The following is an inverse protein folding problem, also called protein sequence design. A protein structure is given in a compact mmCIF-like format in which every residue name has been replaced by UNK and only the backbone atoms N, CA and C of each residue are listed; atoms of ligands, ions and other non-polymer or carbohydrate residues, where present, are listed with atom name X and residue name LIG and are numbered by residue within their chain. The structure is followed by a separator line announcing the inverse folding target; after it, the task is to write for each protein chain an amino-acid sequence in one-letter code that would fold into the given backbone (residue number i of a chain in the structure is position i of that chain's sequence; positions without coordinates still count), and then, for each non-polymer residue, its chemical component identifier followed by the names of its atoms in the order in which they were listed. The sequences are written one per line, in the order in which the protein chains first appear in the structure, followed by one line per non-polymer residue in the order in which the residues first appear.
data_IF_844165005603
#
_entry.id   IF_844165005603
#
_cell.length_a   1.000
_cell.length_b   1.000
_cell.length_c   1.000
_cell.angle_alpha   90.00
_cell.angle_beta   90.00
_cell.angle_gamma   90.00
#
_symmetry.space_group_name_H-M   'P 1'
#
loop_
_entity.id
_entity.type
_entity.pdbx_description
1 polymer ?
#
# COMPACT_ATOMS: atom_id res chain seq x y z
N UNK A 1 -5.55 6.25 -23.51
CA UNK A 1 -4.74 6.85 -22.21
C UNK A 1 -4.72 5.59 -20.79
N UNK A 2 -4.57 4.59 -21.95
CA UNK A 2 -4.10 3.07 -20.84
C UNK A 2 -2.27 2.12 -20.88
N UNK A 3 -1.65 2.77 -20.67
CA UNK A 3 -0.47 2.09 -20.96
C UNK A 3 0.31 3.09 -19.97
N UNK A 4 1.40 2.69 -19.51
CA UNK A 4 2.90 2.98 -18.43
C UNK A 4 2.66 3.40 -17.08
N UNK A 5 2.90 2.79 -15.90
CA UNK A 5 3.74 2.28 -15.57
C UNK A 5 4.34 1.20 -14.79
N UNK A 6 5.10 0.36 -14.21
CA UNK A 6 4.62 -0.79 -14.75
C UNK A 6 6.38 -1.75 -14.54
N UNK A 7 7.29 -1.46 -13.39
CA UNK A 7 8.17 -2.68 -13.06
C UNK A 7 8.84 -2.08 -11.87
N UNK A 8 8.71 -2.84 -10.57
CA UNK A 8 10.13 -3.26 -9.57
C UNK A 8 9.21 -3.43 -8.47
N UNK A 9 9.44 -4.65 -8.11
CA UNK A 9 9.50 -6.18 -8.02
C UNK A 9 8.80 -7.10 -7.32
N UNK A 10 8.39 -8.32 -8.03
CA UNK A 10 7.87 -9.32 -7.53
C UNK A 10 6.07 -9.64 -6.81
N UNK A 11 5.73 -8.26 -6.28
CA UNK A 11 4.63 -8.04 -5.99
C UNK A 11 3.52 -8.09 -7.70
N UNK A 12 4.15 -7.69 -8.95
CA UNK A 12 3.48 -7.46 -9.68
C UNK A 12 3.38 -9.00 -10.09
N UNK A 13 4.13 -10.42 -9.67
CA UNK A 13 3.29 -11.55 -10.16
C UNK A 13 2.96 -12.19 -8.79
N UNK A 14 3.28 -11.78 -7.51
CA UNK A 14 2.02 -11.89 -6.38
C UNK A 14 1.06 -11.25 -6.29
N UNK A 15 1.20 -9.83 -6.98
CA UNK A 15 -0.48 -9.29 -6.78
C UNK A 15 -1.13 -9.84 -8.45
N UNK A 16 -0.31 -10.53 -9.25
CA UNK A 16 -1.12 -11.23 -10.77
C UNK A 16 -1.70 -12.20 -9.79
N UNK A 17 -0.80 -13.16 -9.08
CA UNK A 17 -0.75 -14.28 -8.72
C UNK A 17 -2.22 -14.56 -7.03
N UNK A 18 -2.05 -13.44 -6.58
CA UNK A 18 -3.25 -12.88 -5.82
C UNK A 18 -4.00 -12.40 -6.27
N UNK A 19 -4.46 -11.70 -7.50
CA UNK A 19 -5.33 -11.22 -7.94
C UNK A 19 -6.18 -12.32 -8.66
N UNK A 20 -5.01 -13.17 -9.46
CA UNK A 20 -5.35 -14.53 -9.76
C UNK A 20 -6.17 -15.24 -8.79
N UNK A 21 -5.33 -15.42 -7.90
CA UNK A 21 -5.97 -16.01 -6.82
C UNK A 21 -7.71 -15.73 -6.37
N UNK A 22 -7.84 -14.36 -6.63
CA UNK A 22 -8.83 -13.51 -5.70
C UNK A 22 -10.28 -14.02 -7.13
N UNK A 23 -9.21 -14.46 -8.46
CA UNK A 23 -10.26 -13.86 -9.27
C UNK A 23 -10.59 -15.67 -9.34
N UNK A 24 -9.27 -16.51 -9.01
CA UNK A 24 -9.87 -17.93 -9.25
C UNK A 24 -10.75 -18.41 -7.94
N UNK A 25 -11.07 -17.92 -6.82
CA UNK A 25 -11.64 -18.17 -5.65
C UNK A 25 -13.14 -17.46 -6.19
N UNK A 26 -13.15 -16.42 -7.44
CA UNK A 26 -14.82 -15.92 -7.79
C UNK A 26 -14.79 -16.49 -8.55
N UNK A 27 -14.46 -17.65 -9.47
CA UNK A 27 -14.79 -18.03 -10.81
C UNK A 27 -15.35 -19.06 -9.77
N UNK A 28 -14.41 -20.15 -9.77
CA UNK A 28 -14.68 -21.43 -8.41
C UNK A 28 -16.21 -21.29 -8.05
N UNK A 29 -17.04 -20.00 -7.81
CA UNK A 29 -18.23 -20.17 -7.12
C UNK A 29 -18.66 -20.00 -7.87
N UNK A 30 -18.66 -19.69 -9.57
CA UNK A 30 -19.60 -19.70 -10.57
C UNK A 30 -19.78 -21.25 -11.41
N UNK A 31 -19.11 -21.98 -10.64
CA UNK A 31 -18.96 -23.49 -11.49
C UNK A 31 -20.20 -24.10 -10.74
N UNK A 32 -20.69 -23.78 -9.48
CA UNK A 32 -22.05 -24.83 -9.04
C UNK A 32 -22.80 -23.79 -8.16
N UNK A 33 -24.04 -23.57 -9.18
CA UNK A 33 -25.22 -23.10 -9.44
C UNK A 33 -26.03 -23.98 -10.30
N UNK A 34 -26.41 -25.58 -10.00
CA UNK A 34 -27.44 -25.56 -10.84
C UNK A 34 -29.08 -25.34 -10.02
N UNK A 35 -29.43 -23.94 -10.23
CA UNK A 35 -30.37 -23.59 -10.11
C UNK A 35 -31.67 -23.83 -10.68
N UNK A 36 -32.64 -25.18 -10.29
CA UNK A 36 -33.88 -25.42 -10.72
C UNK A 36 -34.74 -24.21 -10.50
N UNK A 37 -35.05 -23.58 -12.15
CA UNK A 37 -35.84 -22.67 -11.79
C UNK A 37 -36.66 -22.73 -12.36
N UNK A 38 -36.95 -24.35 -13.19
CA UNK A 38 -38.64 -24.44 -13.55
C UNK A 38 -39.77 -24.01 -13.12
N UNK A 39 -40.26 -22.53 -13.72
CA UNK A 39 -41.78 -22.57 -13.86
C UNK A 39 -42.28 -21.31 -14.49
N UNK A 40 -42.79 -20.80 -15.18
CA UNK A 40 -43.82 -19.88 -15.91
C UNK A 40 -43.34 -18.41 -16.39
N UNK A 41 -42.99 -18.56 -17.59
CA UNK A 41 -43.24 -16.83 -18.20
C UNK A 41 -44.34 -16.35 -18.46
N UNK A 42 -44.36 -14.92 -17.94
CA UNK A 42 -45.05 -14.35 -18.27
C UNK A 42 -44.72 -12.76 -19.11
N UNK A 43 -44.54 -12.61 -20.12
CA UNK A 43 -44.27 -11.18 -20.94
C UNK A 43 -45.09 -10.11 -21.00
N UNK A 44 -44.79 -8.98 -20.65
CA UNK A 44 -45.64 -7.59 -20.35
C UNK A 44 -46.67 -7.68 -18.73
N UNK A 45 -45.99 -6.93 -18.15
CA UNK A 45 -46.90 -6.00 -17.26
C UNK A 45 -45.96 -5.19 -17.00
N UNK A 46 -46.55 -3.68 -16.54
CA UNK A 46 -46.19 -2.65 -15.62
C UNK A 46 -46.84 -2.45 -14.61
N UNK A 47 -46.70 -2.28 -13.63
CA UNK A 47 -47.48 -1.22 -12.34
C UNK A 47 -46.20 -1.87 -11.18
N UNK A 48 -45.48 0.05 -11.23
CA UNK A 48 -46.19 0.92 -10.13
C UNK A 48 -46.39 0.49 -8.43
N UNK A 49 -45.63 1.18 -7.68
CA UNK A 49 -45.97 1.44 -6.31
C UNK A 49 -46.40 0.73 -5.11
N UNK A 50 -45.46 0.37 -4.25
CA UNK A 50 -46.27 0.59 -3.05
C UNK A 50 -45.18 1.32 -1.76
N UNK A 51 -45.01 2.75 -1.40
CA UNK A 51 -44.64 3.75 -0.09
C UNK A 51 -45.82 3.98 0.69
N UNK A 52 -45.79 3.82 1.77
CA UNK A 52 -46.09 4.20 3.18
C UNK A 52 -45.83 3.51 4.39
N UNK A 53 -45.27 3.51 5.85
CA UNK A 53 -45.35 5.11 6.38
C UNK A 53 -44.41 4.61 7.40
N UNK A 54 -43.85 5.72 8.44
CA UNK A 54 -44.73 6.95 8.86
C UNK A 54 -43.72 7.99 8.60
N UNK A 55 -44.67 8.83 9.07
CA UNK A 55 -44.87 10.19 9.73
C UNK A 55 -43.84 10.84 10.89
N UNK A 56 -43.61 11.79 11.40
CA UNK A 56 -43.80 12.90 12.44
C UNK A 56 -42.72 13.80 11.98
N UNK A 57 -43.04 15.00 11.45
CA UNK A 57 -43.26 15.92 11.86
C UNK A 57 -43.45 17.11 13.09
N UNK A 58 -42.49 17.83 12.92
CA UNK A 58 -42.30 19.06 13.65
C UNK A 58 -42.53 20.82 12.28
N UNK A 59 -43.52 21.37 12.19
CA UNK A 59 -43.94 22.59 11.88
C UNK A 59 -43.33 23.98 12.64
N UNK A 60 -42.92 25.01 12.48
CA UNK A 60 -43.49 25.99 11.51
C UNK A 60 -42.52 27.34 11.69
N UNK A 61 -42.20 28.26 11.01
CA UNK A 61 -42.68 29.51 10.29
C UNK A 61 -41.07 30.97 10.73
N UNK A 62 -40.77 31.14 9.74
CA UNK A 62 -39.61 32.47 9.80
C UNK A 62 -40.12 33.72 10.58
N UNK A 63 -39.35 34.57 9.53
CA UNK A 63 -39.01 34.92 7.85
C UNK A 63 -38.05 35.74 8.01
N UNK A 64 -37.90 35.72 6.87
CA UNK A 64 -37.25 36.73 5.89
C UNK A 64 -36.51 38.31 6.39
N UNK A 65 -35.60 38.84 5.49
CA UNK A 65 -35.62 39.94 4.78
C UNK A 65 -34.13 40.07 4.36
N UNK A 66 -34.06 40.74 3.18
CA UNK A 66 -33.32 41.80 2.19
C UNK A 66 -31.93 41.32 1.38
N UNK A 67 -32.32 41.82 0.19
CA UNK A 67 -31.34 41.89 -0.64
C UNK A 67 -31.04 43.24 -1.00
N UNK A 68 -29.55 43.64 -0.96
CA UNK A 68 -28.92 44.29 -1.41
C UNK A 68 -28.01 44.64 -2.55
N UNK A 69 -28.14 44.88 -3.98
CA UNK A 69 -26.82 45.19 -4.73
C UNK A 69 -25.65 45.91 -4.58
N UNK A 70 -24.17 45.86 -4.56
CA UNK A 70 -22.84 46.85 -4.84
C UNK A 70 -23.40 47.47 -6.52
N UNK A 71 -23.24 48.49 -6.48
CA UNK A 71 -22.90 49.44 -7.59
C UNK A 71 -21.55 49.24 -8.60
N UNK A 72 -21.41 49.44 -9.32
CA UNK A 72 -20.22 49.21 -10.43
C UNK A 72 -20.28 50.81 -11.11
N UNK A 73 -19.31 50.88 -10.98
CA UNK A 73 -18.24 52.60 -10.83
C UNK A 73 -16.82 52.02 -12.38
N UNK A 74 -16.92 53.00 -13.11
CA UNK A 74 -16.56 53.14 -14.38
C UNK A 74 -15.10 54.02 -14.42
N UNK A 75 -13.89 52.97 -14.39
CA UNK A 75 -12.24 54.25 -14.97
C UNK A 75 -12.28 53.91 -16.04
N UNK A 76 -11.90 54.81 -16.79
CA UNK A 76 -11.57 55.11 -18.22
C UNK A 76 -9.79 55.13 -18.01
N UNK A 77 -8.88 54.39 -18.49
CA UNK A 77 -7.80 54.92 -18.80
C UNK A 77 -7.74 54.65 -20.28
N UNK A 78 -6.58 55.56 -20.54
CA UNK A 78 -6.13 55.57 -22.09
C UNK A 78 -5.08 54.87 -23.10
N UNK A 79 -5.25 54.38 -24.21
CA UNK A 79 -4.48 53.79 -24.84
C UNK A 79 -2.62 54.09 -24.81
N UNK A 80 -2.20 52.96 -24.55
CA UNK A 80 -0.93 53.18 -24.18
C UNK A 80 -0.15 51.55 -25.64
N UNK A 81 0.99 51.90 -26.02
CA UNK A 81 1.23 51.57 -27.78
C UNK A 81 2.06 50.20 -27.43
N UNK A 82 1.57 49.18 -28.16
CA UNK A 82 2.02 47.92 -28.50
C UNK A 82 3.72 47.65 -28.25
N UNK A 83 3.92 46.58 -27.30
CA UNK A 83 5.31 45.90 -27.23
C UNK A 83 4.99 44.33 -26.78
N UNK A 84 4.98 43.74 -28.25
CA UNK A 84 5.29 42.38 -28.30
C UNK A 84 5.80 41.17 -26.93
N UNK A 85 4.95 40.60 -26.18
CA UNK A 85 5.46 39.29 -25.23
C UNK A 85 5.74 38.67 -26.13
N UNK A 86 7.39 38.06 -26.65
CA UNK A 86 7.84 36.80 -27.05
C UNK A 86 7.12 35.56 -26.02
N UNK A 87 5.99 34.67 -26.59
CA UNK A 87 5.32 34.09 -25.96
C UNK A 87 6.73 32.74 -26.30
N UNK A 88 7.38 32.30 -25.53
CA UNK A 88 8.20 31.36 -25.04
C UNK A 88 7.49 30.41 -24.43
N UNK A 89 7.45 28.94 -25.66
CA UNK A 89 6.54 27.41 -24.82
C UNK A 89 6.97 27.53 -23.55
N UNK A 90 6.15 27.87 -22.26
CA UNK A 90 6.74 27.82 -20.92
C UNK A 90 6.18 25.93 -21.07
N UNK A 91 7.32 25.38 -20.85
CA UNK A 91 7.35 23.79 -21.22
C UNK A 91 6.93 23.49 -19.87
N UNK A 92 5.68 22.80 -19.53
CA UNK A 92 5.05 22.38 -18.24
C UNK A 92 5.63 21.53 -17.78
N UNK A 93 6.42 21.75 -16.56
CA UNK A 93 7.12 20.92 -16.22
C UNK A 93 6.81 19.98 -15.28
N UNK A 94 7.24 18.46 -15.66
CA UNK A 94 6.11 17.33 -15.69
C UNK A 94 6.25 17.24 -14.10
N UNK A 95 5.13 16.92 -13.19
CA UNK A 95 5.05 17.05 -11.91
C UNK A 95 6.12 16.05 -11.24
N UNK A 96 7.11 16.55 -10.63
CA UNK A 96 8.46 16.27 -9.83
C UNK A 96 8.34 15.42 -8.45
N UNK A 97 8.05 14.09 -9.26
CA UNK A 97 8.10 13.02 -9.04
C UNK A 97 9.15 12.73 -7.46
N UNK A 98 8.95 13.54 -5.75
CA UNK A 98 9.84 13.14 -4.73
C UNK A 98 10.76 12.13 -4.79
N UNK A 99 12.21 12.40 -4.60
CA UNK A 99 12.79 11.29 -4.64
C UNK A 99 12.62 10.44 -3.29
N UNK A 100 12.72 9.46 -3.52
CA UNK A 100 12.67 8.58 -2.35
C UNK A 100 13.96 8.17 -1.63
N UNK A 101 13.99 7.97 -0.37
CA UNK A 101 15.02 7.29 0.42
C UNK A 101 15.69 5.84 -0.30
N UNK A 102 16.94 5.76 -0.69
CA UNK A 102 17.48 4.28 -1.65
C UNK A 102 17.69 4.46 -2.99
N UNK A 103 17.06 5.61 -3.49
CA UNK A 103 17.10 6.11 -4.76
C UNK A 103 18.65 6.39 -4.94
N UNK A 104 18.99 5.66 -6.41
CA UNK A 104 20.13 5.77 -6.93
C UNK A 104 20.04 6.97 -7.76
N UNK A 105 21.19 8.02 -7.72
CA UNK A 105 21.36 9.06 -8.04
C UNK A 105 22.68 9.44 -9.30
N UNK A 106 22.79 10.56 -10.07
CA UNK A 106 23.68 10.90 -10.36
C UNK A 106 23.57 12.27 -9.94
N UNK A 107 24.77 12.49 -9.66
CA UNK A 107 25.27 14.13 -9.57
C UNK A 107 25.45 15.01 -10.92
N UNK A 108 24.21 16.19 -11.32
CA UNK A 108 24.52 16.93 -12.57
C UNK A 108 24.73 18.50 -11.88
N UNK A 109 24.93 19.40 -13.18
CA UNK A 109 25.00 20.52 -12.99
C UNK A 109 24.80 21.36 -11.57
N UNK A 110 26.05 20.90 -11.17
CA UNK A 110 26.75 21.06 -10.01
C UNK A 110 27.74 22.52 -10.40
N UNK A 111 27.53 23.57 -10.08
CA UNK A 111 27.98 24.90 -10.55
C UNK A 111 29.48 25.06 -9.07
N UNK A 112 28.87 24.96 -8.18
CA UNK A 112 29.52 25.39 -6.90
C UNK A 112 31.37 24.73 -6.79
N UNK A 113 30.72 22.81 -7.18
CA UNK A 113 31.73 21.91 -7.17
C UNK A 113 31.71 20.68 -8.57
N UNK A 114 31.71 21.37 -9.65
CA UNK A 114 32.16 20.72 -10.83
C UNK A 114 32.51 19.44 -10.80
N UNK A 115 33.48 19.32 -10.13
CA UNK A 115 34.34 18.02 -10.53
C UNK A 115 33.56 16.34 -9.47
N UNK A 116 32.13 16.91 -9.28
CA UNK A 116 31.13 16.06 -8.27
C UNK A 116 30.20 15.68 -9.89
N UNK A 117 29.89 16.11 -10.52
CA UNK A 117 29.49 15.71 -11.71
C UNK A 117 29.64 14.65 -12.25
N UNK A 118 28.77 13.51 -12.60
CA UNK A 118 29.02 12.20 -13.33
C UNK A 118 28.91 11.37 -11.73
N UNK A 119 29.30 11.96 -10.68
CA UNK A 119 29.13 11.11 -9.24
C UNK A 119 28.10 10.47 -9.37
N UNK A 120 27.97 9.06 -8.69
CA UNK A 120 27.02 7.99 -8.30
C UNK A 120 26.74 8.17 -7.00
N UNK A 121 25.64 8.17 -6.39
CA UNK A 121 25.08 8.15 -5.15
C UNK A 121 24.02 7.56 -4.72
N UNK A 122 23.52 7.47 -3.61
CA UNK A 122 22.24 7.19 -2.90
C UNK A 122 21.73 7.85 -1.82
N UNK A 123 20.34 8.59 -2.21
CA UNK A 123 19.72 9.39 -1.46
C UNK A 123 19.52 8.75 0.12
N UNK A 124 19.96 9.24 1.20
CA UNK A 124 20.13 8.84 2.63
C UNK A 124 19.09 9.11 3.69
N UNK A 125 18.59 9.99 3.26
CA UNK A 125 17.23 10.97 3.85
C UNK A 125 16.38 11.71 3.23
N UNK A 126 14.90 12.02 3.67
CA UNK A 126 14.08 12.97 3.33
C UNK A 126 14.75 14.23 2.86
N UNK A 127 14.54 15.53 2.00
CA UNK A 127 14.94 16.80 1.73
C UNK A 127 15.32 17.87 3.14
N UNK A 128 15.56 18.49 3.57
CA UNK A 128 15.90 18.84 4.43
C UNK A 128 16.31 20.22 4.19
N UNK A 129 16.09 21.65 4.58
CA UNK A 129 15.92 22.75 4.73
C UNK A 129 15.53 23.51 3.92
N UNK A 130 15.62 24.71 3.06
CA UNK A 130 14.93 25.57 2.68
C UNK A 130 15.83 26.60 1.71
N UNK A 131 15.70 26.22 0.32
CA UNK A 131 15.39 25.30 -0.42
C UNK A 131 15.65 24.03 -0.04
N UNK A 132 14.95 23.07 -0.47
CA UNK A 132 15.10 21.51 0.03
C UNK A 132 16.03 20.90 -0.90
N UNK A 133 16.97 20.50 0.24
CA UNK A 133 17.99 19.49 -0.41
C UNK A 133 18.38 18.10 0.06
N UNK A 134 18.95 17.17 -0.71
CA UNK A 134 18.37 15.48 -0.52
C UNK A 134 20.33 15.57 0.25
N UNK A 135 20.02 14.58 0.93
CA UNK A 135 21.48 14.05 1.44
C UNK A 135 21.66 13.22 0.51
N UNK A 136 23.04 12.85 -0.05
CA UNK A 136 23.33 11.90 -1.14
C UNK A 136 24.34 11.80 -0.66
N UNK A 137 24.66 10.07 -0.08
CA UNK A 137 26.31 9.12 0.19
C UNK A 137 26.64 8.87 -0.95
N UNK A 138 27.89 9.62 -1.46
CA UNK A 138 28.96 8.93 -2.94
C UNK A 138 29.10 7.48 -3.26
N UNK A 139 28.59 7.15 -3.82
CA UNK A 139 29.21 5.57 -4.10
C UNK A 139 30.28 5.11 -5.29
N UNK A 140 30.53 6.18 -6.00
CA UNK A 140 31.58 5.83 -7.46
C UNK A 140 32.02 7.82 -7.99
N UNK A 141 32.75 8.15 -8.24
CA UNK A 141 34.16 7.69 -8.28
C UNK A 141 34.66 7.47 -6.65
N UNK A 142 35.61 6.56 -6.37
CA UNK A 142 36.16 6.60 -5.39
C UNK A 142 36.89 7.93 -4.60
N UNK A 143 37.64 8.48 -5.65
CA UNK A 143 37.65 10.32 -5.30
C UNK A 143 36.88 11.00 -4.96
N UNK A 144 35.91 10.57 -4.95
CA UNK A 144 34.58 11.62 -4.38
C UNK A 144 34.25 11.05 -3.19
N UNK A 145 34.13 9.53 -2.69
CA UNK A 145 33.85 9.08 -1.72
C UNK A 145 35.09 9.38 -0.57
N UNK A 146 36.29 9.55 -0.89
CA UNK A 146 37.36 9.62 -0.12
C UNK A 146 37.11 11.76 0.14
N UNK A 147 36.60 12.03 -0.73
CA UNK A 147 36.99 13.83 -0.38
C UNK A 147 35.91 13.90 0.09
N UNK A 148 34.36 13.34 0.46
CA UNK A 148 32.95 13.44 1.06
C UNK A 148 32.82 12.03 1.34
N UNK A 149 33.21 11.37 2.52
CA UNK A 149 32.73 10.32 3.47
C UNK A 149 31.45 10.53 3.81
N UNK A 150 31.01 11.08 4.53
CA UNK A 150 29.97 11.90 4.97
C UNK A 150 28.80 12.22 3.96
N UNK A 151 28.96 12.07 2.46
CA UNK A 151 28.21 12.51 1.84
C UNK A 151 27.72 14.15 1.35
N UNK A 152 27.07 14.80 0.89
CA UNK A 152 26.97 15.83 0.00
C UNK A 152 25.58 15.98 0.28
N UNK A 153 25.21 17.33 -0.02
CA UNK A 153 23.67 17.62 0.37
C UNK A 153 23.38 18.76 -0.83
N UNK A 154 22.33 18.07 -2.07
CA UNK A 154 22.12 18.73 -3.41
C UNK A 154 20.80 18.78 -3.61
N UNK A 155 20.77 19.83 -4.30
CA UNK A 155 19.31 20.35 -4.74
C UNK A 155 18.72 19.25 -6.11
N UNK A 156 17.20 19.05 -5.96
CA UNK A 156 16.61 18.11 -6.88
C UNK A 156 16.72 18.35 -7.97
N UNK A 157 17.28 19.58 -8.84
CA UNK A 157 17.87 19.66 -9.84
C UNK A 157 19.13 19.03 -10.35
N UNK A 158 19.77 19.27 -9.49
CA UNK A 158 20.99 18.47 -9.43
C UNK A 158 21.34 16.71 -9.08
N UNK A 159 19.88 16.16 -9.14
CA UNK A 159 19.81 14.91 -9.22
C UNK A 159 19.09 14.15 -10.36
N UNK A 160 19.75 13.19 -11.18
CA UNK A 160 19.31 12.58 -12.09
C UNK A 160 18.93 10.89 -11.14
N UNK A 161 18.14 10.49 -11.81
CA UNK A 161 17.36 9.01 -11.33
C UNK A 161 18.41 8.23 -12.40
N UNK A 162 19.43 7.15 -11.79
CA UNK A 162 19.95 6.21 -12.50
C UNK A 162 19.29 5.18 -12.45
N UNK A 163 18.10 4.85 -13.29
CA UNK A 163 17.51 4.06 -13.78
C UNK A 163 17.61 2.58 -14.05
N UNK A 164 18.49 2.88 -14.65
CA UNK A 164 19.44 1.35 -15.51
C UNK A 164 20.32 0.62 -14.82
N UNK A 165 20.53 0.91 -13.63
CA UNK A 165 21.06 0.02 -12.30
C UNK A 165 20.31 0.12 -11.27
N UNK A 166 19.27 0.68 -11.19
CA UNK A 166 18.24 0.57 -9.97
C UNK A 166 17.92 -1.41 -9.61
N UNK A 167 17.29 -1.82 -11.23
CA UNK A 167 17.23 -2.99 -11.18
C UNK A 167 17.76 -4.31 -10.92
N UNK A 168 19.26 -4.24 -10.80
CA UNK A 168 20.16 -5.14 -10.80
C UNK A 168 21.01 -5.71 -9.32
N UNK A 169 20.75 -5.22 -8.89
CA UNK A 169 21.58 -5.21 -7.20
C UNK A 169 21.08 -5.82 -5.97
N UNK A 170 20.78 -7.03 -6.17
CA UNK A 170 21.02 -8.11 -4.64
C UNK A 170 22.50 -9.10 -5.42
N UNK A 171 23.34 -8.30 -4.72
CA UNK A 171 24.43 -9.45 -4.28
C UNK A 171 24.56 -10.15 -3.57
N UNK A 172 24.07 -11.57 -3.55
CA UNK A 172 24.87 -12.64 -2.35
C UNK A 172 26.19 -12.76 -2.13
N UNK A 173 26.82 -12.21 -0.62
CA UNK A 173 28.04 -12.23 -0.40
C UNK A 173 28.06 -13.57 0.54
N UNK A 174 27.92 -15.20 -0.26
CA UNK A 174 27.97 -16.16 0.33
C UNK A 174 29.18 -16.69 -0.20
N UNK A 175 30.62 -17.07 0.75
CA UNK A 175 31.65 -17.33 0.35
C UNK A 175 32.18 -19.18 -0.12
N UNK A 176 33.34 -19.16 -1.16
CA UNK A 176 33.88 -20.41 -1.36
C UNK A 176 33.99 -21.67 -0.78
N UNK A 177 33.34 -22.45 -1.63
CA UNK A 177 34.08 -23.99 -1.17
C UNK A 177 33.91 -24.45 -2.73
N UNK A 178 35.48 -24.67 -3.01
CA UNK A 178 35.57 -25.76 -4.72
C UNK A 178 35.58 -26.96 -4.98
N UNK A 179 34.90 -27.44 -5.87
CA UNK A 179 35.58 -28.07 -6.42
C UNK A 179 35.26 -29.59 -6.31
N UNK A 180 35.29 -30.47 -7.80
CA UNK A 180 35.39 -30.93 -9.04
C UNK A 180 34.70 -31.20 -10.18
N UNK A 181 34.57 -30.66 -11.41
CA UNK A 181 34.58 -31.53 -12.43
C UNK A 181 33.61 -32.65 -12.93
N UNK A 182 32.53 -32.92 -13.88
CA UNK A 182 32.29 -33.70 -14.79
C UNK A 182 31.39 -33.04 -16.13
N UNK A 183 32.17 -33.81 -16.94
CA UNK A 183 31.12 -33.49 -18.38
C UNK A 183 30.37 -33.35 -19.37
N UNK A 184 30.39 -32.31 -19.79
CA UNK A 184 29.29 -31.54 -20.63
C UNK A 184 29.71 -33.08 -21.68
N UNK A 185 28.12 -32.74 -22.48
CA UNK A 185 27.61 -33.23 -23.98
C UNK A 185 27.26 -31.87 -24.75
N UNK A 186 27.70 -31.84 -25.63
CA UNK A 186 26.92 -31.40 -26.71
C UNK A 186 25.48 -30.80 -27.05
N UNK A 187 25.02 -29.84 -26.69
CA UNK A 187 24.55 -28.95 -28.40
C UNK A 187 23.15 -29.82 -28.75
N UNK A 188 22.27 -29.77 -27.90
CA UNK A 188 20.64 -29.89 -28.23
C UNK A 188 19.89 -28.35 -28.93
N UNK A 189 19.74 -28.03 -30.03
CA UNK A 189 18.47 -26.91 -30.16
C UNK A 189 17.52 -27.16 -29.72
N UNK A 190 16.76 -27.12 -28.39
CA UNK A 190 15.40 -27.05 -28.12
C UNK A 190 14.54 -25.67 -28.56
N UNK A 191 13.98 -26.26 -29.65
CA UNK A 191 13.01 -25.18 -30.26
C UNK A 191 11.63 -24.68 -29.17
N UNK A 192 11.79 -23.16 -29.00
CA UNK A 192 10.85 -23.00 -27.82
C UNK A 192 9.72 -22.75 -28.48
N UNK A 193 9.07 -23.70 -28.09
CA UNK A 193 7.80 -23.36 -28.68
C UNK A 193 6.77 -22.61 -27.75
N UNK A 194 6.26 -21.34 -28.05
CA UNK A 194 5.32 -20.61 -27.40
C UNK A 194 3.61 -21.03 -26.98
N UNK A 195 4.12 -21.77 -26.00
CA UNK A 195 2.53 -22.96 -25.48
C UNK A 195 2.01 -21.38 -25.02
N UNK A 196 1.14 -20.53 -25.40
CA UNK A 196 0.60 -19.55 -24.76
C UNK A 196 -0.26 -20.13 -23.70
N UNK A 197 0.00 -19.55 -22.55
CA UNK A 197 -0.09 -19.06 -21.33
C UNK A 197 -1.86 -19.44 -20.86
N UNK A 198 -1.93 -20.58 -21.10
CA UNK A 198 -3.20 -21.59 -20.43
C UNK A 198 -2.72 -21.50 -18.65
N UNK A 199 -3.29 -20.89 -17.67
CA UNK A 199 -3.70 -21.22 -16.24
C UNK A 199 -2.94 -21.74 -15.69
N UNK A 200 -1.58 -21.24 -15.24
CA UNK A 200 -1.08 -21.85 -14.55
C UNK A 200 -1.19 -22.22 -13.38
N UNK A 201 -2.37 -23.11 -12.55
CA UNK A 201 -2.95 -22.98 -11.16
C UNK A 201 -1.95 -23.21 -10.41
N UNK A 202 -1.55 -22.48 -9.63
CA UNK A 202 -0.72 -22.67 -8.79
C UNK A 202 -0.65 -24.00 -8.08
N UNK A 203 0.15 -24.48 -7.38
CA UNK A 203 -0.21 -25.92 -6.40
C UNK A 203 -0.39 -25.15 -5.00
N UNK A 204 -1.40 -26.02 -4.39
CA UNK A 204 -1.34 -25.67 -3.26
C UNK A 204 -0.40 -25.20 -2.39
N UNK A 205 0.60 -25.83 -2.79
CA UNK A 205 1.64 -25.49 -1.46
C UNK A 205 2.32 -24.07 -1.94
N UNK A 206 2.10 -23.92 -3.40
CA UNK A 206 2.92 -22.42 -3.38
C UNK A 206 1.55 -21.29 -3.66
N UNK A 207 0.58 -21.72 -3.21
CA UNK A 207 -0.55 -20.85 -2.83
C UNK A 207 -0.55 -20.51 -1.53
N UNK A 208 -0.20 -21.44 -0.52
CA UNK A 208 0.00 -21.32 0.56
C UNK A 208 1.25 -20.67 1.59
N UNK A 209 2.18 -20.88 0.91
CA UNK A 209 3.36 -20.00 1.10
C UNK A 209 3.64 -18.92 0.99
N UNK A 210 2.57 -17.95 -0.41
CA UNK A 210 2.65 -17.14 -0.75
C UNK A 210 1.52 -16.36 0.12
N UNK A 211 0.44 -16.60 1.04
CA UNK A 211 -0.42 -16.45 1.87
C UNK A 211 0.22 -15.95 3.02
N UNK A 212 1.31 -16.88 3.05
CA UNK A 212 1.73 -17.28 4.72
C UNK A 212 2.99 -15.94 4.18
N UNK A 213 3.82 -15.78 3.53
CA UNK A 213 4.60 -14.71 3.06
C UNK A 213 4.11 -13.10 3.35
N UNK A 214 2.49 -13.11 2.59
CA UNK A 214 1.75 -11.68 2.57
C UNK A 214 1.18 -11.59 4.06
N UNK A 215 0.93 -12.41 4.93
CA UNK A 215 0.29 -12.33 6.13
C UNK A 215 1.63 -11.86 7.14
N UNK A 216 2.75 -12.56 6.99
CA UNK A 216 3.80 -11.56 7.25
C UNK A 216 4.33 -10.44 7.21
N UNK A 217 4.48 -9.96 6.00
CA UNK A 217 4.93 -8.83 5.86
C UNK A 217 3.92 -7.57 6.22
N UNK A 218 2.68 -7.78 6.14
CA UNK A 218 1.37 -7.32 7.43
C UNK A 218 1.24 -7.34 8.46
N UNK A 219 1.76 -8.44 9.00
CA UNK A 219 2.23 -8.12 10.14
C UNK A 219 3.46 -7.52 10.98
N UNK A 220 4.65 -7.62 9.93
CA UNK A 220 5.23 -6.45 9.96
C UNK A 220 5.41 -5.11 9.89
N UNK A 221 4.11 -4.63 9.48
CA UNK A 221 3.63 -3.06 9.07
C UNK A 221 2.97 -2.99 10.52
N UNK A 222 2.10 -3.57 11.23
CA UNK A 222 1.38 -3.95 12.03
C UNK A 222 2.52 -3.59 13.35
N UNK A 223 3.01 -4.33 13.07
CA UNK A 223 4.31 -4.21 14.39
C UNK A 223 5.15 -3.02 14.05
N UNK A 224 5.45 -1.99 13.28
CA UNK A 224 6.03 -0.96 12.93
C UNK A 224 4.86 0.39 13.29
N UNK A 225 3.57 -0.34 13.33
CA UNK A 225 2.83 0.99 13.02
C UNK A 225 2.57 1.71 11.64
N UNK A 226 2.72 1.29 10.68
CA UNK A 226 3.00 1.40 8.76
C UNK A 226 1.83 0.68 8.85
N UNK A 227 1.63 1.83 7.50
CA UNK A 227 0.11 0.87 6.50
C UNK A 227 0.91 0.14 5.60
N UNK A 228 0.71 -1.13 4.85
CA UNK A 228 1.02 -1.88 4.44
C UNK A 228 0.84 -1.12 2.57
N UNK A 229 2.14 -1.68 1.79
CA UNK A 229 1.88 -1.33 0.61
C UNK A 229 0.77 -1.53 -0.20
N UNK A 230 -0.15 -0.64 -1.28
CA UNK A 230 -1.18 -0.79 -1.70
C UNK A 230 -1.73 -2.02 -2.13
N UNK A 231 -0.60 -2.46 -2.75
CA UNK A 231 -1.13 -3.73 -3.28
C UNK A 231 -1.87 -5.04 -1.80
N UNK A 232 -1.44 -4.50 -0.66
CA UNK A 232 -1.74 -5.61 0.62
C UNK A 232 -3.39 -4.77 1.07
N UNK A 233 -3.71 -3.50 0.95
CA UNK A 233 -4.88 -2.82 1.47
C UNK A 233 -5.75 -3.37 1.05
N UNK A 234 -5.89 -3.85 -0.08
CA UNK A 234 -7.39 -4.61 -0.96
C UNK A 234 -7.79 -5.74 0.32
N UNK A 235 -6.65 -6.47 0.30
CA UNK A 235 -6.26 -7.72 1.26
C UNK A 235 -6.57 -7.92 2.26
N UNK A 236 -6.66 -6.80 3.25
CA UNK A 236 -6.73 -7.03 4.48
C UNK A 236 -8.00 -5.54 4.83
N UNK A 237 -8.40 -5.19 3.50
CA UNK A 237 -9.17 -3.80 4.19
C UNK A 237 -8.65 -2.46 4.94
N UNK A 238 -7.22 -2.69 4.70
CA UNK A 238 -6.76 -1.39 4.98
C UNK A 238 -6.64 -0.34 3.85
N UNK A 239 -6.59 0.84 4.47
CA UNK A 239 -6.47 1.95 3.23
C UNK A 239 -5.64 3.27 3.69
N UNK A 240 -4.52 3.52 3.39
CA UNK A 240 -3.70 4.74 3.74
C UNK A 240 -4.59 5.54 3.18
N UNK A 241 -5.18 6.89 3.77
CA UNK A 241 -5.61 8.03 3.10
C UNK A 241 -4.56 9.21 2.73
N UNK A 242 -4.02 8.80 2.13
CA UNK A 242 -2.80 10.13 1.80
C UNK A 242 -3.33 11.38 1.54
N UNK A 243 -4.79 11.65 1.94
CA UNK A 243 -5.30 12.76 1.68
C UNK A 243 -5.32 13.86 3.17
N UNK A 244 -3.93 14.19 3.18
CA UNK A 244 -3.09 15.55 2.82
C UNK A 244 -3.12 16.37 4.82
N UNK A 245 -4.16 16.06 5.35
CA UNK A 245 -4.37 16.05 6.48
C UNK A 245 -3.31 16.01 7.62
N UNK A 246 -2.24 16.55 8.19
CA UNK A 246 -1.76 16.42 9.45
C UNK A 246 -2.50 15.53 10.44
N UNK A 247 -2.51 14.66 11.38
CA UNK A 247 -3.02 14.07 12.18
C UNK A 247 -3.47 15.33 13.44
N UNK A 248 -4.12 16.09 13.28
CA UNK A 248 -5.16 16.56 14.18
C UNK A 248 -6.11 15.70 14.99
N UNK A 249 -4.84 15.85 16.08
CA UNK A 249 -5.46 14.80 16.92
C UNK A 249 -7.12 15.16 17.75
N UNK A 250 -7.65 15.64 16.65
CA UNK A 250 -9.05 15.64 17.22
C UNK A 250 -9.77 14.46 17.23
N UNK A 251 -9.86 13.77 18.22
CA UNK A 251 -10.03 12.77 18.85
C UNK A 251 -11.25 11.78 18.48
N UNK A 252 -12.28 12.48 17.87
CA UNK A 252 -13.24 11.97 16.82
C UNK A 252 -12.93 10.80 15.67
N UNK A 253 -12.97 9.69 15.84
CA UNK A 253 -12.97 8.62 15.34
C UNK A 253 -13.95 8.28 14.48
N UNK A 254 -15.34 9.08 15.12
CA UNK A 254 -16.53 8.75 13.77
C UNK A 254 -16.28 9.41 12.57
N UNK A 255 -14.92 10.27 12.10
CA UNK A 255 -14.10 11.16 11.24
C UNK A 255 -13.57 10.31 10.28
N UNK A 256 -12.71 9.70 11.02
CA UNK A 256 -12.12 8.64 10.42
C UNK A 256 -11.97 7.46 9.17
N UNK A 257 -11.77 7.97 8.31
CA UNK A 257 -11.33 6.86 7.41
C UNK A 257 -11.71 5.68 7.69
N UNK A 258 -12.22 4.78 6.84
CA UNK A 258 -12.66 3.41 7.17
C UNK A 258 -11.00 2.51 6.94
N UNK A 259 -10.78 2.91 6.23
CA UNK A 259 -9.30 1.84 6.22
C UNK A 259 -8.40 2.16 6.92
N UNK A 260 -8.62 3.25 8.19
CA UNK A 260 -7.61 3.73 9.28
C UNK A 260 -8.12 2.95 10.38
N UNK A 261 -9.87 2.99 10.53
CA UNK A 261 -10.16 2.29 11.63
C UNK A 261 -9.87 0.98 10.95
N UNK A 262 -10.15 -0.14 10.43
CA UNK A 262 -9.88 -1.67 10.34
C UNK A 262 -8.00 -1.56 10.52
N UNK A 263 -7.02 -0.38 10.40
CA UNK A 263 -5.58 -0.61 10.55
C UNK A 263 -5.50 -0.36 11.89
N UNK A 264 -6.51 0.19 12.77
CA UNK A 264 -6.60 0.18 14.70
C UNK A 264 -7.33 -0.67 15.03
N UNK A 265 -8.32 -1.71 14.29
CA UNK A 265 -8.60 -2.70 14.99
C UNK A 265 -8.10 -4.17 14.13
N UNK A 266 -7.13 -4.16 13.58
CA UNK A 266 -6.00 -5.04 13.06
C UNK A 266 -5.17 -5.35 14.04
N UNK A 267 -4.13 -3.60 14.86
CA UNK A 267 -3.68 -4.05 16.05
C UNK A 267 -4.32 -4.89 17.04
N UNK A 268 -5.65 -4.34 17.07
CA UNK A 268 -6.28 -4.80 18.61
C UNK A 268 -6.51 -6.15 18.53
N UNK A 269 -7.11 -6.74 17.33
CA UNK A 269 -6.97 -8.09 17.16
C UNK A 269 -5.86 -8.85 17.28
N UNK A 270 -4.56 -8.38 16.68
CA UNK A 270 -3.17 -9.26 17.11
C UNK A 270 -3.34 -9.65 18.45
N UNK A 271 -3.26 -8.35 18.79
CA UNK A 271 -3.26 -8.04 20.47
C UNK A 271 -3.23 -8.83 21.56
N UNK A 272 -5.09 -8.93 21.38
CA UNK A 272 -5.69 -10.09 22.01
C UNK A 272 -5.57 -11.53 21.70
N UNK A 273 -5.17 -11.65 20.64
CA UNK A 273 -4.33 -13.13 19.84
C UNK A 273 -3.62 -13.15 20.92
N UNK A 274 -2.60 -12.63 20.75
CA UNK A 274 -1.03 -12.76 21.51
C UNK A 274 -1.38 -12.95 23.04
N UNK A 275 -2.01 -11.97 23.64
CA UNK A 275 -2.65 -12.21 24.80
C UNK A 275 -3.13 -13.26 25.35
N UNK A 276 -4.39 -13.54 24.60
CA UNK A 276 -4.80 -15.04 24.49
C UNK A 276 -4.29 -15.96 25.07
N UNK A 277 -2.55 -15.92 24.03
CA UNK A 277 -1.93 -17.61 24.31
C UNK A 277 -1.01 -17.10 24.64
N UNK A 278 -0.23 -16.13 25.71
CA UNK A 278 1.05 -15.44 26.50
C UNK A 278 -0.01 -15.79 27.69
N UNK A 279 -1.06 -15.65 28.50
CA UNK A 279 -2.09 -16.39 29.33
C UNK A 279 -2.42 -17.50 29.50
N UNK A 280 -2.87 -18.12 28.54
CA UNK A 280 -2.73 -19.43 28.75
C UNK A 280 -1.47 -19.84 28.82
N UNK A 281 -0.24 -19.53 28.85
CA UNK A 281 0.95 -19.93 28.95
C UNK A 281 1.52 -19.52 30.79
N UNK A 282 0.92 -18.13 30.75
CA UNK A 282 1.49 -17.61 32.12
C UNK A 282 1.12 -18.81 33.68
N UNK A 283 0.74 -19.63 33.32
CA UNK A 283 1.10 -21.12 34.64
C UNK A 283 2.68 -21.35 34.76
N UNK A 284 3.46 -20.20 34.07
CA UNK A 284 4.86 -20.52 34.36
C UNK A 284 5.35 -19.45 34.79
N UNK A 285 6.13 -20.06 36.35
CA UNK A 285 6.65 -19.17 37.53
C UNK A 285 7.70 -17.90 36.69
N UNK A 286 8.20 -17.16 37.84
CA UNK A 286 8.69 -15.76 37.03
C UNK A 286 10.15 -15.40 36.77
N UNK A 287 10.86 -16.88 36.96
CA UNK A 287 12.19 -17.02 36.19
C UNK A 287 12.35 -17.88 34.69
N UNK A 288 11.41 -17.00 34.26
CA UNK A 288 11.49 -17.85 32.43
C UNK A 288 10.91 -17.17 31.63
N UNK A 289 11.61 -15.97 31.57
CA UNK A 289 11.67 -14.95 30.51
C UNK A 289 12.32 -15.75 29.18
N UNK A 290 12.87 -16.43 29.41
CA UNK A 290 13.37 -17.34 28.01
C UNK A 290 12.17 -17.46 27.22
N UNK A 291 11.11 -18.52 27.91
CA UNK A 291 10.20 -19.12 27.66
C UNK A 291 8.83 -18.24 27.43
N UNK A 292 8.56 -16.48 27.94
CA UNK A 292 8.41 -15.64 27.53
C UNK A 292 8.59 -15.22 26.09
N UNK A 293 9.76 -15.28 25.99
CA UNK A 293 10.30 -14.92 24.41
C UNK A 293 9.81 -16.16 23.09
N UNK A 294 9.71 -17.02 23.55
CA UNK A 294 9.82 -17.85 22.96
C UNK A 294 8.39 -18.52 22.74
N UNK A 295 7.36 -18.17 23.69
CA UNK A 295 5.86 -18.21 23.68
C UNK A 295 5.60 -17.47 22.97
N UNK A 296 6.05 -15.99 22.73
CA UNK A 296 5.69 -14.84 21.86
C UNK A 296 5.76 -15.23 20.10
N UNK A 297 7.13 -15.79 20.01
CA UNK A 297 7.15 -16.19 18.76
C UNK A 297 6.44 -17.14 18.42
N UNK A 298 5.86 -18.08 19.26
CA UNK A 298 5.45 -19.50 18.73
C UNK A 298 3.74 -18.26 18.71
N UNK A 299 3.14 -17.53 19.81
CA UNK A 299 1.72 -17.04 19.13
C UNK A 299 2.37 -16.29 17.99
N UNK A 300 3.14 -15.76 17.42
CA UNK A 300 3.44 -14.71 16.29
C UNK A 300 3.26 -15.73 15.01
N UNK A 301 4.03 -16.82 15.40
CA UNK A 301 3.97 -18.15 14.04
C UNK A 301 2.41 -18.52 14.03
N UNK A 302 1.65 -18.88 14.92
CA UNK A 302 0.39 -19.53 15.24
C UNK A 302 -0.75 -18.31 14.49
N UNK A 303 -0.50 -17.43 14.45
CA UNK A 303 -1.62 -16.31 14.65
C UNK A 303 -0.89 -15.46 12.56
N UNK A 304 0.00 -16.22 11.96
CA UNK A 304 0.29 -16.12 10.68
C UNK A 304 -0.14 -17.44 9.89
N UNK A 305 0.00 -18.04 10.34
CA UNK A 305 -0.58 -19.46 10.10
C UNK A 305 -1.99 -19.79 9.81
N UNK A 306 -2.86 -18.75 10.93
CA UNK A 306 -4.23 -18.67 11.17
C UNK A 306 -4.65 -17.79 9.87
N UNK A 307 -3.87 -16.87 9.80
CA UNK A 307 -4.08 -15.42 8.69
C UNK A 307 -3.76 -16.24 7.31
N UNK A 308 -2.50 -16.95 7.07
CA UNK A 308 -2.56 -17.57 5.85
C UNK A 308 -3.15 -18.35 5.03
N UNK A 309 -4.23 -19.18 6.19
CA UNK A 309 -4.98 -20.49 5.99
C UNK A 309 -6.35 -19.64 5.60
N UNK A 310 -7.14 -19.02 6.07
CA UNK A 310 -8.04 -17.86 5.88
C UNK A 310 -8.04 -17.29 4.31
N UNK A 311 -6.41 -16.66 4.40
CA UNK A 311 -6.48 -16.09 2.97
C UNK A 311 -6.19 -17.51 2.08
N UNK A 312 -5.55 -18.51 2.10
CA UNK A 312 -6.00 -19.58 1.13
C UNK A 312 -7.50 -20.04 0.60
N UNK A 313 -8.08 -19.91 1.51
CA UNK A 313 -10.08 -20.22 1.83
C UNK A 313 -10.62 -19.15 1.15
N UNK A 314 -9.79 -18.00 0.97
CA UNK A 314 -10.73 -16.46 0.29
C UNK A 314 -11.89 -16.37 1.46
N UNK A 315 -11.93 -16.45 2.84
CA UNK A 315 -12.49 -16.36 3.92
C UNK A 315 -12.03 -14.88 4.44
N UNK A 316 -11.55 -14.27 4.36
CA UNK A 316 -10.81 -13.20 4.77
C UNK A 316 -11.52 -11.80 5.44
N UNK A 317 -13.07 -11.51 4.96
CA UNK A 317 -13.69 -10.47 5.14
C UNK A 317 -14.49 -11.33 6.66
N UNK A 318 -15.08 -12.62 6.42
CA UNK A 318 -15.39 -13.42 7.35
C UNK A 318 -15.06 -13.51 8.40
N UNK A 319 -13.99 -14.25 8.55
CA UNK A 319 -13.21 -14.34 9.79
C UNK A 319 -12.91 -13.25 10.30
N UNK A 320 -12.54 -11.85 9.49
CA UNK A 320 -12.17 -10.61 10.38
C UNK A 320 -13.63 -10.28 10.86
N UNK A 321 -14.67 -10.16 10.48
CA UNK A 321 -15.67 -10.03 11.08
C UNK A 321 -16.03 -10.90 12.49
N UNK A 322 -15.78 -11.82 12.26
CA UNK A 322 -16.12 -12.88 13.39
C UNK A 322 -14.94 -12.41 14.07
N UNK A 323 -13.48 -12.62 14.20
CA UNK A 323 -13.20 -11.40 15.33
C UNK A 323 -13.38 -10.00 16.26
N UNK A 324 -13.79 -9.05 15.17
CA UNK A 324 -14.61 -7.91 15.72
C UNK A 324 -15.84 -8.19 16.76
N UNK A 325 -16.73 -9.11 16.04
CA UNK A 325 -17.95 -9.72 16.57
C UNK A 325 -17.21 -10.64 18.20
N UNK A 326 -16.69 -11.21 17.83
CA UNK A 326 -15.68 -11.84 19.26
C UNK A 326 -15.06 -10.95 20.30
N UNK A 327 -14.48 -9.75 19.95
CA UNK A 327 -13.77 -9.00 21.12
C UNK A 327 -14.71 -8.01 21.66
N UNK A 328 -16.00 -7.79 20.65
CA UNK A 328 -17.34 -6.99 21.07
C UNK A 328 -18.17 -7.83 22.18
N UNK A 329 -18.00 -8.98 22.08
CA UNK A 329 -19.18 -10.02 22.90
C UNK A 329 -18.21 -10.62 24.46
N UNK A 330 -16.82 -10.12 24.42
CA UNK A 330 -16.17 -10.54 25.20
C UNK A 330 -15.97 -9.49 26.42
N UNK A 331 -16.34 -8.19 25.58
CA UNK A 331 -16.32 -7.06 26.20
C UNK A 331 -14.57 -6.26 26.19
N UNK A 332 -14.26 -6.83 25.07
CA UNK A 332 -12.22 -6.18 24.53
C UNK A 332 -12.21 -5.81 23.25
N UNK A 333 -13.50 -4.92 22.83
CA UNK A 333 -13.22 -3.69 21.90
C UNK A 333 -12.46 -2.89 21.78
N UNK A 334 -11.63 -2.20 20.92
CA UNK A 334 -10.84 -0.81 20.90
C UNK A 334 -12.20 0.36 20.82
N UNK A 335 -12.21 1.35 20.64
CA UNK A 335 -12.30 2.19 20.21
C UNK A 335 -12.89 2.21 18.25
N UNK A 336 -11.61 1.45 17.56
CA UNK A 336 -11.76 1.60 16.46
C UNK A 336 -12.89 -0.10 16.06
N UNK A 337 -12.66 -0.62 17.14
CA UNK A 337 -13.80 -2.24 16.69
C UNK A 337 -15.36 -1.34 16.81
N UNK A 338 -15.37 -0.37 17.66
CA UNK A 338 -16.90 -0.17 18.23
C UNK A 338 -17.35 0.90 17.05
N UNK A 339 -16.45 1.54 16.49
CA UNK A 339 -16.44 2.24 15.15
C UNK A 339 -16.93 1.73 14.04
N UNK A 340 -15.83 0.83 13.86
CA UNK A 340 -16.48 -0.31 12.83
C UNK A 340 -17.79 -0.69 12.95
N UNK A 341 -17.78 -1.16 13.66
CA UNK A 341 -19.64 -2.51 14.13
C UNK A 341 -20.38 -1.27 14.10
N UNK A 342 -20.45 0.07 14.94
CA UNK A 342 -21.23 0.92 14.53
C UNK A 342 -21.74 1.59 13.39
N UNK A 343 -21.13 1.12 12.65
CA UNK A 343 -20.71 2.11 11.33
C UNK A 343 -21.92 0.61 10.32
N UNK A 344 -21.78 -0.55 10.82
CA UNK A 344 -22.41 -1.73 10.05
C UNK A 344 -21.69 -2.18 9.04
N UNK A 345 -20.11 -1.93 9.19
CA UNK A 345 -19.37 -2.36 8.32
C UNK A 345 -19.44 -3.74 8.10
#
# INVERSE_FOLDING_TARGET
TLTCIAQHLNLREVSKQLLLCAVISAVDRQGQTTCDCASSLDPYGLATSCLSCAKGVYHRIGPSLSRHPRPRHPSLQPPTPHLHPSSSPSSASPPMSLLSEGARVRLVGLTARPALNGAEGVVVAAPQGDPPRYPVRLLHPPEAVAAHPEGVKVKRDNLEIDADRSAAGKQDTSKDKSAPKQQQPAAGKAKNSGKSGADQILSPQIRLATCRKTAEIFLDALDADAYPAEAMEGIFGVRMNCAGGQRKVDSDLSTWPMGNLTFGAWITIRNWFFEDRMMAAYELGPDEQDKLQEMAKRAAAEFVEEIARVLVQGRMPQWYEEQLRKLQREGRQSYYVMEIVRRKF
#
